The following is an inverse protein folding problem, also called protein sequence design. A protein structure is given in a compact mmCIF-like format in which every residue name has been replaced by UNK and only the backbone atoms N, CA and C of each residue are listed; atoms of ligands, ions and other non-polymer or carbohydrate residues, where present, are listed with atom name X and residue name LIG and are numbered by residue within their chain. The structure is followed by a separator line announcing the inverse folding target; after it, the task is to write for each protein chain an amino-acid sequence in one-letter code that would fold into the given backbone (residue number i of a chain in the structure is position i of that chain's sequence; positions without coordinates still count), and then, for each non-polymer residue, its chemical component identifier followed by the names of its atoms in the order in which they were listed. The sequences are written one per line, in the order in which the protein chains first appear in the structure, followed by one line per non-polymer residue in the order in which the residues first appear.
data_IF_592786212962
#
_entry.id   IF_592786212962
#
_cell.length_a   1.000
_cell.length_b   1.000
_cell.length_c   1.000
_cell.angle_alpha   90.00
_cell.angle_beta   90.00
_cell.angle_gamma   90.00
#
_symmetry.space_group_name_H-M   'P 1'
#
loop_
_entity.id
_entity.type
_entity.pdbx_description
1 polymer ?
#
# COMPACT_ATOMS: atom_id res chain seq x y z
N UNK A 1 41.05 -29.88 -38.50
CA UNK A 1 41.72 -30.92 -38.50
C UNK A 1 41.23 -31.82 -37.47
N UNK A 2 41.97 -33.06 -37.89
CA UNK A 2 41.16 -34.58 -37.60
C UNK A 2 40.15 -35.11 -37.64
N UNK A 3 39.78 -36.63 -37.56
CA UNK A 3 38.78 -37.03 -38.56
C UNK A 3 38.42 -38.13 -37.45
N UNK A 4 37.30 -39.30 -37.24
CA UNK A 4 37.15 -40.35 -37.07
C UNK A 4 36.40 -40.48 -36.02
N UNK A 5 35.65 -41.31 -35.34
CA UNK A 5 34.95 -41.96 -36.54
C UNK A 5 33.51 -42.95 -35.47
N UNK A 6 32.42 -42.30 -35.81
CA UNK A 6 31.13 -43.24 -35.02
C UNK A 6 29.59 -43.83 -35.76
N UNK A 7 30.15 -43.94 -37.45
CA UNK A 7 29.27 -43.92 -38.10
C UNK A 7 29.14 -45.67 -38.58
N UNK A 8 30.02 -46.29 -38.31
CA UNK A 8 30.59 -47.64 -38.78
C UNK A 8 30.48 -49.02 -37.93
N UNK A 9 29.22 -49.46 -37.10
CA UNK A 9 29.22 -49.97 -36.64
C UNK A 9 28.21 -50.99 -35.85
N UNK A 10 26.78 -50.53 -36.97
CA UNK A 10 25.56 -51.31 -37.12
C UNK A 10 25.09 -52.08 -38.06
N UNK A 11 25.66 -52.59 -38.74
CA UNK A 11 25.47 -53.14 -39.78
C UNK A 11 26.69 -54.42 -40.05
N UNK A 12 26.75 -55.23 -39.45
CA UNK A 12 27.69 -56.73 -40.14
C UNK A 12 27.66 -57.38 -38.41
N UNK A 13 26.27 -58.09 -37.68
CA UNK A 13 26.61 -59.10 -37.11
C UNK A 13 25.06 -60.32 -37.30
N UNK A 14 24.35 -59.81 -38.42
CA UNK A 14 23.57 -60.94 -38.62
C UNK A 14 24.17 -62.08 -39.36
N UNK A 15 23.96 -63.63 -38.95
CA UNK A 15 24.38 -64.43 -39.66
C UNK A 15 25.65 -65.48 -39.35
N UNK A 16 25.78 -65.67 -38.40
CA UNK A 16 26.63 -67.27 -38.38
C UNK A 16 26.39 -68.29 -36.67
N UNK A 17 26.26 -69.09 -37.39
CA UNK A 17 26.35 -70.83 -36.61
C UNK A 17 25.43 -70.90 -35.02
N UNK A 18 24.35 -71.54 -35.58
CA UNK A 18 24.04 -72.90 -34.25
C UNK A 18 25.04 -73.37 -34.20
N UNK A 19 25.96 -73.55 -33.03
CA UNK A 19 27.25 -74.49 -32.43
C UNK A 19 26.36 -74.89 -31.25
N UNK A 20 25.08 -75.23 -31.16
CA UNK A 20 24.76 -76.07 -30.05
C UNK A 20 26.19 -77.48 -29.30
N UNK A 21 26.91 -76.96 -28.40
CA UNK A 21 27.29 -78.01 -27.78
C UNK A 21 26.44 -79.53 -27.66
N UNK A 22 26.43 -80.36 -28.37
CA UNK A 22 25.96 -81.54 -28.58
C UNK A 22 26.56 -82.52 -27.45
N UNK A 23 26.08 -82.41 -26.12
CA UNK A 23 26.86 -83.06 -25.22
C UNK A 23 27.27 -84.68 -25.88
N UNK A 24 27.82 -85.67 -25.76
CA UNK A 24 28.32 -86.85 -26.43
C UNK A 24 27.00 -87.75 -25.45
N UNK A 25 26.29 -88.57 -25.72
CA UNK A 25 25.46 -89.06 -24.71
C UNK A 25 26.03 -90.12 -24.46
N UNK A 26 26.12 -89.67 -23.21
CA UNK A 26 26.41 -90.92 -21.97
C UNK A 26 24.73 -91.38 -21.76
N UNK A 27 25.21 -92.92 -21.43
CA UNK A 27 23.92 -93.44 -21.39
C UNK A 27 22.83 -93.00 -20.35
N UNK A 28 21.53 -92.84 -20.39
CA UNK A 28 21.17 -91.70 -19.52
C UNK A 28 20.68 -93.06 -17.77
N UNK A 29 21.89 -93.47 -17.36
CA UNK A 29 21.69 -94.22 -16.39
C UNK A 29 21.45 -93.35 -15.28
N UNK A 30 20.19 -93.55 -15.01
CA UNK A 30 19.84 -92.53 -13.60
C UNK A 30 20.29 -93.07 -12.23
N UNK A 31 20.56 -92.56 -10.77
CA UNK A 31 21.22 -92.74 -9.71
C UNK A 31 20.46 -94.02 -9.58
N UNK A 32 21.28 -94.92 -8.80
CA UNK A 32 20.29 -96.37 -7.84
C UNK A 32 19.12 -95.79 -6.77
N UNK A 33 18.02 -96.02 -7.52
CA UNK A 33 16.30 -96.35 -7.15
C UNK A 33 15.86 -95.26 -8.04
N UNK A 34 16.33 -94.37 -9.10
CA UNK A 34 15.41 -93.69 -10.29
C UNK A 34 15.34 -94.63 -11.70
N UNK A 35 14.33 -94.40 -12.14
CA UNK A 35 13.95 -94.66 -13.39
C UNK A 35 13.96 -93.97 -14.19
N UNK A 36 14.39 -94.28 -15.49
CA UNK A 36 14.23 -92.91 -16.82
C UNK A 36 12.42 -93.08 -17.17
N UNK A 37 12.15 -91.83 -17.20
CA UNK A 37 10.67 -91.66 -17.86
C UNK A 37 10.84 -90.59 -18.99
N UNK A 38 10.92 -91.00 -20.08
CA UNK A 38 11.45 -90.03 -20.99
C UNK A 38 12.69 -89.59 -21.11
N UNK A 39 13.38 -88.12 -20.95
CA UNK A 39 14.04 -87.42 -20.77
C UNK A 39 14.82 -87.57 -19.32
N UNK A 40 13.63 -87.49 -18.50
CA UNK A 40 13.88 -87.42 -16.75
C UNK A 40 13.98 -88.49 -16.14
N UNK A 41 15.11 -88.15 -15.04
CA UNK A 41 14.99 -89.39 -13.94
C UNK A 41 14.12 -89.16 -12.83
N UNK A 42 13.06 -90.10 -12.78
CA UNK A 42 12.56 -90.34 -11.95
C UNK A 42 12.35 -90.68 -10.65
N UNK A 43 11.88 -90.38 -9.53
CA UNK A 43 12.18 -91.48 -8.17
C UNK A 43 11.48 -92.70 -8.59
N UNK A 44 11.72 -93.54 -7.37
CA UNK A 44 10.61 -95.07 -7.58
C UNK A 44 10.41 -95.22 -6.61
N UNK A 45 11.03 -94.73 -5.57
CA UNK A 45 10.49 -94.90 -3.92
C UNK A 45 11.35 -93.64 -3.42
N UNK A 46 11.04 -94.07 -1.89
CA UNK A 46 11.48 -93.12 -0.77
C UNK A 46 13.07 -92.98 -0.96
N UNK A 47 13.56 -94.16 -0.47
CA UNK A 47 14.87 -94.72 -0.63
C UNK A 47 15.38 -94.38 -1.58
N UNK A 48 15.08 -94.10 -2.70
CA UNK A 48 15.95 -93.37 -3.96
C UNK A 48 16.01 -92.02 -3.41
N UNK A 49 15.46 -91.36 -2.80
CA UNK A 49 15.65 -89.63 -2.10
C UNK A 49 16.49 -89.58 -1.58
N UNK A 50 17.37 -88.25 -1.32
CA UNK A 50 18.34 -88.35 -0.17
C UNK A 50 17.89 -88.11 0.95
N UNK A 51 18.62 -88.25 2.35
CA UNK A 51 18.44 -88.74 3.56
C UNK A 51 16.89 -87.34 4.20
N UNK A 52 15.72 -88.40 4.76
CA UNK A 52 14.65 -87.48 4.78
C UNK A 52 13.84 -87.28 3.96
N UNK A 53 14.26 -87.36 2.21
CA UNK A 53 12.99 -86.73 1.28
C UNK A 53 12.01 -87.65 0.76
N UNK A 54 11.21 -87.51 0.11
CA UNK A 54 9.69 -88.44 0.05
C UNK A 54 9.44 -88.83 -1.13
N UNK A 55 9.66 -89.53 -2.23
CA UNK A 55 9.38 -89.45 -3.59
C UNK A 55 7.93 -89.36 -3.61
N UNK A 56 7.29 -88.38 -4.27
CA UNK A 56 6.03 -87.78 -5.28
C UNK A 56 6.19 -87.70 -5.96
N UNK A 57 5.36 -88.20 -7.51
CA UNK A 57 5.26 -87.85 -8.81
C UNK A 57 6.53 -87.88 -9.45
N UNK A 58 7.37 -88.86 -8.90
CA UNK A 58 8.89 -88.74 -9.72
C UNK A 58 9.55 -87.83 -9.12
N UNK A 59 9.50 -87.18 -8.09
CA UNK A 59 10.27 -85.92 -7.55
C UNK A 59 10.83 -86.07 -6.33
N UNK A 60 11.66 -85.97 -5.96
CA UNK A 60 11.90 -86.46 -4.39
C UNK A 60 11.66 -84.93 -4.02
N UNK A 61 10.23 -84.45 -2.41
CA UNK A 61 10.42 -83.88 -1.96
C UNK A 61 10.43 -83.78 -0.82
N UNK A 62 10.84 -82.46 -0.01
CA UNK A 62 10.89 -82.39 1.80
C UNK A 62 9.64 -82.17 2.52
N UNK A 63 9.17 -82.86 2.89
CA UNK A 63 7.81 -82.59 3.72
C UNK A 63 8.05 -82.71 5.59
N UNK A 64 9.22 -82.70 6.06
CA UNK A 64 9.04 -82.42 6.95
C UNK A 64 10.29 -81.87 7.50
N UNK A 65 10.95 -81.40 8.81
CA UNK A 65 12.13 -80.85 9.12
C UNK A 65 13.51 -81.86 9.12
N UNK A 66 13.06 -83.23 8.92
CA UNK A 66 14.55 -83.98 8.83
C UNK A 66 15.30 -84.50 7.44
N UNK A 67 14.66 -83.16 6.45
CA UNK A 67 15.43 -83.34 5.09
C UNK A 67 16.09 -82.07 5.17
N UNK A 68 16.16 -81.14 5.93
CA UNK A 68 16.74 -79.97 5.69
C UNK A 68 17.91 -80.12 6.52
N UNK A 69 18.75 -79.18 5.96
CA UNK A 69 20.02 -79.03 6.34
C UNK A 69 20.33 -78.33 7.65
N UNK A 70 21.08 -78.73 8.36
CA UNK A 70 21.95 -77.74 9.77
C UNK A 70 21.34 -76.27 9.66
N UNK A 71 20.25 -75.65 10.65
CA UNK A 71 19.91 -74.53 10.96
C UNK A 71 18.73 -74.24 10.10
N UNK A 72 18.40 -75.10 9.58
CA UNK A 72 16.73 -74.74 8.56
C UNK A 72 15.93 -76.09 9.02
N UNK A 73 14.92 -75.17 8.99
CA UNK A 73 13.68 -76.51 9.28
C UNK A 73 12.31 -76.20 8.09
N UNK A 74 11.61 -77.56 8.02
CA UNK A 74 10.57 -76.92 7.08
C UNK A 74 9.36 -76.25 7.33
N UNK A 75 8.86 -75.23 6.08
CA UNK A 75 7.70 -74.31 5.99
C UNK A 75 6.64 -75.19 5.44
N UNK A 76 5.75 -75.25 5.83
CA UNK A 76 4.18 -75.41 5.55
C UNK A 76 3.52 -74.62 4.32
N UNK A 77 3.87 -73.11 4.63
CA UNK A 77 3.79 -72.43 4.16
C UNK A 77 4.26 -72.09 2.81
N UNK A 78 5.72 -72.10 2.76
CA UNK A 78 6.71 -71.77 1.20
C UNK A 78 7.46 -73.37 0.63
N UNK A 79 6.77 -74.54 1.09
CA UNK A 79 7.06 -75.94 1.05
C UNK A 79 8.54 -75.88 0.47
N UNK A 80 9.23 -75.75 1.61
CA UNK A 80 10.76 -75.45 1.61
C UNK A 80 11.33 -75.28 2.79
N UNK A 81 12.25 -75.65 3.19
CA UNK A 81 13.12 -75.82 4.23
C UNK A 81 13.87 -74.08 4.09
N UNK A 82 13.32 -73.02 5.13
CA UNK A 82 13.77 -71.97 5.33
C UNK A 82 14.78 -72.10 6.65
N UNK A 83 15.98 -71.69 6.85
CA UNK A 83 16.51 -70.85 7.59
C UNK A 83 16.19 -70.76 9.08
N UNK A 84 16.26 -71.34 10.24
CA UNK A 84 16.03 -71.11 11.24
C UNK A 84 17.36 -70.88 12.65
N UNK A 85 17.90 -70.60 12.19
CA UNK A 85 19.30 -70.11 13.03
C UNK A 85 20.52 -69.71 12.54
N UNK A 86 21.54 -68.92 13.01
CA UNK A 86 22.21 -68.03 12.83
C UNK A 86 23.50 -68.77 11.84
N UNK A 87 23.32 -70.19 12.31
CA UNK A 87 24.61 -71.06 11.47
C UNK A 87 24.37 -70.98 9.69
N UNK A 88 22.59 -71.13 9.45
CA UNK A 88 22.72 -70.84 8.06
C UNK A 88 22.44 -69.49 7.35
N UNK A 89 22.68 -68.59 8.04
CA UNK A 89 22.54 -66.85 8.03
C UNK A 89 23.95 -66.73 6.94
N UNK A 90 23.45 -65.96 5.54
CA UNK A 90 24.79 -65.00 4.92
C UNK A 90 25.35 -64.28 6.61
N UNK A 91 26.95 -64.56 6.22
CA UNK A 91 27.98 -63.66 6.77
C UNK A 91 27.78 -62.46 7.33
N UNK A 92 28.18 -62.43 8.71
CA UNK A 92 27.27 -61.05 9.40
C UNK A 92 26.25 -60.55 9.48
N UNK A 93 25.17 -61.92 9.20
CA UNK A 93 23.75 -61.99 9.56
C UNK A 93 23.46 -62.85 10.63
N UNK A 94 22.18 -62.61 11.59
CA UNK A 94 21.96 -62.88 12.57
C UNK A 94 20.58 -63.46 12.73
N UNK A 95 20.21 -64.40 13.41
CA UNK A 95 18.68 -65.30 12.79
C UNK A 95 17.96 -63.96 13.97
N UNK A 96 17.00 -64.08 13.39
CA UNK A 96 15.56 -63.06 14.58
C UNK A 96 14.26 -63.84 14.37
N UNK A 97 14.37 -65.11 15.51
CA UNK A 97 13.45 -65.83 15.98
C UNK A 97 11.97 -64.84 15.90
N UNK A 98 12.03 -64.09 16.42
CA UNK A 98 10.55 -63.16 16.56
C UNK A 98 10.32 -62.69 15.37
N UNK A 99 11.02 -62.62 13.92
CA UNK A 99 11.00 -61.57 13.04
C UNK A 99 10.41 -62.94 12.11
N UNK A 100 11.27 -64.67 12.24
CA UNK A 100 11.15 -65.05 11.23
C UNK A 100 12.15 -65.14 10.25
N UNK A 101 13.34 -64.44 10.11
CA UNK A 101 14.01 -63.99 9.12
C UNK A 101 15.72 -64.09 9.57
N UNK A 102 16.52 -64.23 8.59
CA UNK A 102 18.07 -63.49 9.22
C UNK A 102 17.82 -62.05 8.79
N UNK A 103 18.55 -61.38 9.88
CA UNK A 103 18.73 -59.33 9.89
C UNK A 103 20.08 -59.29 10.28
N UNK A 104 20.53 -58.40 9.53
CA UNK A 104 21.67 -57.73 9.60
C UNK A 104 22.40 -57.72 10.91
N UNK A 105 23.36 -58.23 11.55
CA UNK A 105 24.17 -58.66 12.95
C UNK A 105 25.19 -57.53 12.93
N UNK A 106 25.34 -56.59 11.99
CA UNK A 106 26.90 -55.71 12.34
C UNK A 106 26.83 -54.62 10.90
N UNK A 107 28.10 -53.95 11.21
CA UNK A 107 28.25 -53.15 10.12
C UNK A 107 28.26 -53.53 8.71
N UNK A 108 29.40 -55.05 8.86
CA UNK A 108 29.88 -55.21 7.27
C UNK A 108 28.01 -55.81 6.51
N UNK A 109 27.62 -55.70 7.11
CA UNK A 109 26.18 -56.02 6.04
C UNK A 109 25.38 -55.39 5.89
N UNK A 110 26.04 -53.97 6.51
CA UNK A 110 24.99 -52.84 6.77
C UNK A 110 25.43 -51.99 5.26
N UNK A 111 24.19 -51.86 3.66
CA UNK A 111 24.96 -51.51 2.46
C UNK A 111 25.14 -50.06 2.33
N UNK A 112 25.98 -49.44 1.63
CA UNK A 112 26.45 -48.34 1.68
C UNK A 112 25.60 -46.68 1.70
N UNK A 113 26.32 -46.04 2.93
CA UNK A 113 25.13 -45.18 3.60
C UNK A 113 24.47 -45.61 4.75
N UNK A 114 24.42 -46.82 4.92
CA UNK A 114 23.89 -47.14 6.23
C UNK A 114 24.94 -47.47 7.41
N UNK A 115 24.51 -47.35 8.50
CA UNK A 115 25.45 -47.47 10.02
C UNK A 115 24.48 -48.60 10.71
N UNK A 116 25.27 -49.50 11.20
CA UNK A 116 24.60 -50.30 12.21
C UNK A 116 24.27 -49.72 13.62
N UNK A 117 22.86 -49.65 13.76
CA UNK A 117 22.49 -49.59 15.27
C UNK A 117 22.23 -50.69 16.24
N UNK A 118 23.31 -50.60 17.47
CA UNK A 118 23.31 -52.25 18.41
C UNK A 118 22.46 -51.94 19.19
N UNK A 119 21.18 -50.66 19.73
CA UNK A 119 20.29 -50.55 20.40
C UNK A 119 19.12 -50.86 19.32
N UNK A 120 19.14 -51.07 18.10
CA UNK A 120 17.75 -51.37 17.57
C UNK A 120 17.66 -52.68 16.84
N UNK A 121 19.15 -52.97 16.92
CA UNK A 121 19.31 -54.49 16.29
C UNK A 121 19.67 -54.24 14.31
N UNK A 122 19.45 -53.17 13.63
CA UNK A 122 19.44 -52.85 12.64
C UNK A 122 20.31 -52.15 11.68
N UNK A 123 20.53 -51.99 10.55
CA UNK A 123 21.29 -50.42 9.70
C UNK A 123 19.85 -49.00 9.35
N UNK A 124 20.42 -48.67 9.94
CA UNK A 124 20.04 -47.00 9.99
C UNK A 124 20.78 -46.25 8.76
N UNK A 125 20.16 -45.63 8.27
CA UNK A 125 20.47 -44.58 7.23
C UNK A 125 21.03 -43.19 7.63
N UNK A 126 22.41 -42.94 7.22
CA UNK A 126 22.95 -41.85 7.56
C UNK A 126 24.05 -41.42 6.80
N UNK A 127 23.62 -41.46 5.69
CA UNK A 127 24.02 -40.67 4.35
C UNK A 127 22.80 -40.69 3.08
N UNK A 128 23.34 -39.53 2.73
CA UNK A 128 22.44 -39.22 1.36
C UNK A 128 22.10 -40.30 0.56
N UNK A 129 22.89 -41.38 0.09
CA UNK A 129 22.94 -42.28 -0.58
C UNK A 129 22.06 -43.67 -0.47
N UNK A 130 21.95 -43.46 0.83
CA UNK A 130 20.64 -44.50 1.40
C UNK A 130 19.23 -43.77 1.33
N UNK A 131 19.25 -42.35 0.88
CA UNK A 131 17.79 -42.15 0.68
C UNK A 131 17.47 -42.21 -0.86
N UNK A 132 15.93 -42.57 -0.78
CA UNK A 132 15.64 -42.16 -2.26
C UNK A 132 15.52 -41.58 -3.23
N UNK A 133 15.46 -41.22 -4.10
CA UNK A 133 15.46 -40.54 -5.57
C UNK A 133 14.75 -39.34 -5.22
N UNK A 134 15.09 -38.05 -4.99
CA UNK A 134 15.07 -36.27 -4.95
C UNK A 134 15.23 -36.35 -3.11
N UNK A 135 15.55 -37.18 -2.09
CA UNK A 135 15.59 -36.93 -0.98
C UNK A 135 17.35 -36.96 -1.04
N UNK A 136 17.28 -36.42 0.29
CA UNK A 136 18.26 -36.37 0.76
C UNK A 136 18.78 -36.42 2.49
N UNK A 137 19.06 -37.00 2.79
CA UNK A 137 19.79 -37.12 4.84
C UNK A 137 19.94 -36.02 5.12
N UNK A 138 19.24 -35.63 6.56
CA UNK A 138 19.63 -34.44 7.29
C UNK A 138 19.85 -35.08 8.90
N UNK A 139 21.40 -34.60 8.96
CA UNK A 139 21.91 -35.02 10.03
C UNK A 139 20.73 -34.59 11.78
N UNK A 140 20.17 -33.74 11.27
CA UNK A 140 19.76 -32.94 12.76
C UNK A 140 18.36 -33.89 13.40
N UNK A 141 17.40 -33.92 12.29
CA UNK A 141 16.37 -35.18 12.25
C UNK A 141 16.55 -36.02 12.30
N UNK A 142 17.75 -36.67 11.90
CA UNK A 142 18.28 -38.54 11.46
C UNK A 142 17.43 -38.93 10.47
N UNK A 143 16.78 -38.55 9.57
CA UNK A 143 15.86 -38.96 8.68
C UNK A 143 16.02 -38.28 7.17
N UNK A 144 15.66 -38.79 5.67
CA UNK A 144 15.32 -38.70 4.64
C UNK A 144 14.62 -37.78 4.34
N UNK A 145 15.03 -36.70 3.92
CA UNK A 145 14.38 -35.03 4.02
C UNK A 145 14.12 -35.05 1.92
N UNK A 146 12.69 -34.46 1.85
CA UNK A 146 12.90 -34.45 0.51
C UNK A 146 13.70 -32.95 0.06
N UNK A 147 14.48 -32.73 -1.10
CA UNK A 147 15.25 -32.01 -1.42
C UNK A 147 15.19 -31.85 -3.13
N UNK A 148 14.42 -32.22 -4.31
CA UNK A 148 14.16 -31.86 -5.39
C UNK A 148 12.60 -31.99 -5.41
N UNK A 149 12.20 -32.03 -7.07
CA UNK A 149 10.99 -32.33 -7.40
C UNK A 149 10.50 -33.91 -7.66
N UNK A 150 11.49 -34.41 -7.29
CA UNK A 150 11.09 -35.95 -7.40
C UNK A 150 10.66 -36.39 -6.36
N UNK A 151 11.06 -35.44 -5.27
CA UNK A 151 10.30 -36.33 -3.64
C UNK A 151 8.88 -35.66 -3.76
N UNK A 152 8.38 -35.07 -4.77
CA UNK A 152 7.06 -34.14 -4.70
C UNK A 152 5.89 -34.77 -4.72
N UNK A 153 4.87 -34.88 -3.79
CA UNK A 153 3.46 -35.62 -4.30
C UNK A 153 3.10 -34.71 -5.82
N UNK A 154 2.37 -35.70 -6.42
CA UNK A 154 1.74 -35.20 -8.13
C UNK A 154 1.45 -33.58 -7.39
N UNK A 155 1.54 -32.81 -8.63
CA UNK A 155 1.00 -31.74 -8.62
C UNK A 155 1.74 -30.71 -7.93
N UNK A 156 2.65 -31.13 -6.92
CA UNK A 156 3.68 -30.08 -6.13
C UNK A 156 5.31 -30.34 -6.84
N UNK A 157 5.65 -29.00 -6.13
CA UNK A 157 6.92 -28.99 -6.70
C UNK A 157 7.75 -28.42 -5.62
N UNK A 158 9.29 -28.69 -5.62
CA UNK A 158 9.95 -28.41 -4.19
C UNK A 158 10.23 -27.12 -3.96
N UNK A 159 10.31 -26.03 -2.80
CA UNK A 159 10.23 -24.95 -3.10
C UNK A 159 11.66 -24.79 -1.83
N UNK A 160 13.17 -24.27 -2.31
CA UNK A 160 14.59 -24.52 -1.51
C UNK A 160 14.79 -23.61 -0.67
N UNK A 161 13.79 -22.64 -0.14
CA UNK A 161 13.98 -21.96 0.38
C UNK A 161 13.38 -22.11 1.89
N UNK A 162 11.96 -23.04 1.45
CA UNK A 162 10.97 -23.63 2.39
C UNK A 162 11.65 -24.63 2.90
N UNK A 163 12.33 -25.52 2.02
CA UNK A 163 12.51 -26.99 1.99
C UNK A 163 11.68 -27.86 2.22
N UNK A 164 10.43 -27.35 1.30
CA UNK A 164 9.31 -28.26 1.56
C UNK A 164 8.89 -28.18 -0.28
N UNK A 165 7.77 -28.96 -0.25
CA UNK A 165 6.92 -29.33 -1.37
C UNK A 165 5.51 -28.37 -1.19
N UNK A 166 5.52 -27.34 -2.37
CA UNK A 166 4.37 -26.53 -2.47
C UNK A 166 3.96 -26.76 -3.92
N UNK A 167 2.38 -26.38 -3.75
CA UNK A 167 1.42 -26.63 -4.96
C UNK A 167 2.35 -25.65 -6.27
N UNK A 168 1.78 -26.67 -7.13
CA UNK A 168 2.45 -26.53 -8.58
C UNK A 168 1.16 -26.32 -9.68
N UNK A 169 0.37 -26.79 -9.29
CA UNK A 169 -0.99 -26.91 -9.94
C UNK A 169 -2.31 -26.35 -9.37
N UNK A 170 -3.56 -26.75 -10.20
CA UNK A 170 -4.96 -26.16 -9.59
C UNK A 170 -5.42 -27.37 -8.68
N UNK A 171 -4.97 -28.27 -8.74
CA UNK A 171 -5.47 -29.95 -8.24
C UNK A 171 -5.09 -29.75 -6.77
N UNK A 172 -3.83 -29.42 -6.55
CA UNK A 172 -3.63 -29.06 -5.40
C UNK A 172 -3.96 -27.87 -4.48
N UNK A 173 -4.36 -26.74 -5.45
CA UNK A 173 -5.24 -25.80 -4.66
C UNK A 173 -6.00 -26.13 -3.67
N UNK A 174 -5.97 -24.71 -2.04
CA UNK A 174 -7.28 -24.73 -1.31
C UNK A 174 -8.67 -24.61 -2.30
N UNK A 175 -9.86 -24.69 -1.83
CA UNK A 175 -11.19 -24.32 -2.37
C UNK A 175 -10.66 -22.77 -2.49
N UNK A 176 -11.45 -22.22 -4.14
CA UNK A 176 -11.65 -21.09 -3.80
C UNK A 176 -10.06 -20.70 -4.29
N UNK A 177 -8.99 -21.31 -4.98
CA UNK A 177 -7.42 -20.80 -5.38
C UNK A 177 -7.28 -21.32 -6.61
N UNK A 178 -6.39 -20.61 -7.04
CA UNK A 178 -6.09 -21.09 -8.63
C UNK A 178 -4.63 -20.71 -8.40
N UNK A 179 -4.10 -21.55 -9.28
CA UNK A 179 -2.60 -21.99 -9.74
C UNK A 179 -2.01 -20.79 -9.76
N UNK A 180 -1.29 -19.63 -9.67
CA UNK A 180 -0.74 -18.86 -10.81
C UNK A 180 0.89 -19.07 -10.83
N UNK A 181 1.11 -19.09 -12.38
CA UNK A 181 2.38 -19.53 -12.33
C UNK A 181 3.62 -18.35 -12.34
N UNK A 182 2.91 -17.65 -12.20
CA UNK A 182 3.41 -16.06 -12.35
C UNK A 182 4.17 -15.76 -10.95
N UNK A 183 3.10 -15.97 -9.85
CA UNK A 183 3.12 -15.99 -8.41
C UNK A 183 3.75 -17.14 -7.95
N UNK A 184 4.11 -18.12 -8.55
CA UNK A 184 4.35 -19.39 -8.16
C UNK A 184 3.74 -20.31 -6.78
N UNK A 185 2.46 -19.77 -6.77
CA UNK A 185 1.64 -20.18 -5.74
C UNK A 185 0.30 -20.39 -6.04
N UNK A 186 -0.88 -20.90 -5.16
CA UNK A 186 -1.90 -20.86 -5.28
C UNK A 186 -2.57 -19.14 -4.64
N UNK A 187 -3.36 -18.61 -5.72
CA UNK A 187 -3.60 -17.33 -5.29
C UNK A 187 -5.41 -17.38 -5.21
N UNK A 188 -6.21 -17.02 -4.04
CA UNK A 188 -7.63 -16.88 -3.69
C UNK A 188 -7.89 -16.42 -4.99
N UNK A 189 -9.05 -16.52 -5.59
CA UNK A 189 -10.15 -16.00 -6.66
C UNK A 189 -11.34 -15.76 -6.46
N UNK A 190 -11.76 -14.60 -6.46
CA UNK A 190 -13.87 -14.46 -6.22
C UNK A 190 -13.51 -13.35 -4.93
N UNK A 191 -14.90 -13.90 -4.28
CA UNK A 191 -15.55 -13.11 -3.85
C UNK A 191 -14.83 -13.54 -2.17
N UNK A 192 -14.84 -15.30 -2.53
CA UNK A 192 -14.42 -16.11 -0.82
C UNK A 192 -13.34 -15.55 -0.83
N UNK A 193 -12.37 -14.80 -1.21
CA UNK A 193 -11.07 -14.17 -0.74
C UNK A 193 -11.28 -13.09 0.10
N UNK A 194 -12.47 -12.31 0.59
CA UNK A 194 -12.81 -11.15 0.54
C UNK A 194 -13.43 -11.64 2.43
N UNK A 195 -13.14 -10.94 3.26
CA UNK A 195 -13.77 -11.19 4.83
C UNK A 195 -15.81 -11.16 4.25
N UNK A 196 -16.07 -11.71 5.26
CA UNK A 196 -17.47 -11.52 5.35
C UNK A 196 -18.41 -10.17 5.04
N UNK A 197 -19.25 -10.03 4.30
CA UNK A 197 -19.98 -8.58 3.88
C UNK A 197 -18.93 -7.72 2.87
N UNK A 198 -17.89 -8.36 2.58
CA UNK A 198 -17.04 -7.71 1.20
C UNK A 198 -16.83 -8.74 -0.36
N UNK A 199 -16.51 -7.98 -0.95
CA UNK A 199 -16.78 -8.54 -2.39
C UNK A 199 -15.53 -8.12 -3.16
N UNK A 200 -14.75 -8.75 -4.30
CA UNK A 200 -13.85 -8.29 -5.31
C UNK A 200 -14.40 -7.11 -5.90
N UNK A 201 -13.39 -6.40 -6.38
CA UNK A 201 -14.25 -5.33 -7.22
C UNK A 201 -13.58 -5.22 -8.59
N UNK A 202 -14.30 -4.74 -9.63
CA UNK A 202 -13.95 -4.99 -10.93
C UNK A 202 -12.56 -5.41 -11.61
N UNK A 203 -11.37 -5.05 -10.81
CA UNK A 203 -10.45 -5.12 -10.99
C UNK A 203 -9.93 -7.00 -10.24
N UNK A 204 -10.84 -7.39 -9.19
CA UNK A 204 -10.23 -8.66 -9.15
C UNK A 204 -9.38 -8.70 -7.82
N UNK A 205 -8.95 -7.37 -7.24
CA UNK A 205 -7.31 -7.08 -6.66
C UNK A 205 -8.04 -6.87 -5.19
N UNK A 206 -8.80 -6.04 -5.12
CA UNK A 206 -9.72 -5.37 -4.17
C UNK A 206 -10.70 -6.01 -3.22
N UNK A 207 -10.81 -6.27 -1.98
CA UNK A 207 -11.95 -5.94 -1.90
C UNK A 207 -12.95 -4.89 -1.27
N UNK A 208 -13.80 -4.70 -1.40
CA UNK A 208 -14.80 -4.16 -1.08
C UNK A 208 -16.14 -4.17 -0.22
N UNK A 209 -16.38 -3.21 0.20
CA UNK A 209 -17.83 -3.54 1.69
C UNK A 209 -18.94 -3.82 0.06
N UNK A 210 -19.85 -4.28 0.69
CA UNK A 210 -21.47 -4.69 0.22
C UNK A 210 -22.48 -3.60 0.77
N UNK A 211 -22.33 -3.69 2.19
CA UNK A 211 -23.23 -2.73 3.15
C UNK A 211 -22.90 -2.17 4.11
N UNK A 212 -23.25 -1.40 4.83
CA UNK A 212 -23.07 -1.06 5.66
C UNK A 212 -22.44 -2.31 7.25
N UNK A 213 -23.88 -2.93 7.16
CA UNK A 213 -22.89 -4.17 8.17
C UNK A 213 -21.59 -4.50 7.69
N UNK A 214 -20.96 -4.49 7.00
CA UNK A 214 -19.28 -4.75 6.55
C UNK A 214 -18.64 -4.24 7.34
N UNK A 215 -19.10 -2.57 7.99
CA UNK A 215 -18.14 -1.84 8.24
C UNK A 215 -18.16 -1.62 9.17
N UNK A 216 -18.99 -2.02 10.19
CA UNK A 216 -18.75 -2.25 11.49
C UNK A 216 -19.31 -0.58 12.44
N UNK A 217 -19.61 -1.06 13.58
CA UNK A 217 -20.33 0.02 14.23
C UNK A 217 -20.03 1.30 14.18
N UNK A 218 -20.53 2.43 13.28
CA UNK A 218 -20.39 3.80 13.39
C UNK A 218 -19.19 3.93 12.06
N UNK A 219 -19.59 3.59 11.45
CA UNK A 219 -19.17 3.18 9.83
C UNK A 219 -19.93 2.90 8.63
N UNK A 220 -20.00 3.20 7.52
CA UNK A 220 -21.20 3.07 6.55
C UNK A 220 -20.59 2.26 4.75
N UNK A 221 -20.58 2.00 4.27
CA UNK A 221 -20.23 2.07 3.21
C UNK A 221 -20.38 2.53 1.88
N UNK A 222 -19.72 3.34 1.73
CA UNK A 222 -19.48 4.43 0.70
C UNK A 222 -19.99 3.55 -1.35
N UNK A 223 -20.44 3.43 -1.20
CA UNK A 223 -21.00 2.76 -2.76
C UNK A 223 -20.06 3.11 -3.89
N UNK A 224 -19.61 4.43 -3.83
CA UNK A 224 -18.80 4.35 -5.07
C UNK A 224 -17.19 3.87 -5.10
N UNK A 225 -16.74 4.26 -4.02
CA UNK A 225 -15.37 3.73 -3.43
C UNK A 225 -14.78 2.12 -3.26
N UNK A 226 -16.35 2.10 -2.86
CA UNK A 226 -16.48 0.77 -1.92
C UNK A 226 -15.75 0.74 -0.45
N UNK A 227 -15.24 1.54 -0.06
CA UNK A 227 -14.42 1.51 1.06
C UNK A 227 -15.43 1.56 2.37
N UNK A 228 -15.21 1.64 3.52
CA UNK A 228 -15.89 1.85 5.05
C UNK A 228 -15.29 3.46 5.02
N UNK A 229 -16.47 3.70 6.08
CA UNK A 229 -16.31 5.50 6.02
C UNK A 229 -16.75 5.62 7.73
N UNK A 230 -16.16 6.16 7.69
CA UNK A 230 -17.05 6.64 9.22
C UNK A 230 -17.43 7.58 9.35
N UNK A 231 -19.11 7.45 9.72
CA UNK A 231 -20.30 8.78 10.19
C UNK A 231 -20.15 9.89 11.23
N UNK A 232 -19.23 9.24 12.79
CA UNK A 232 -19.28 10.07 13.26
C UNK A 232 -17.56 9.53 14.50
N UNK A 233 -17.33 10.02 15.05
CA UNK A 233 -16.01 9.14 16.40
C UNK A 233 -16.28 8.14 16.95
N UNK A 234 -17.53 7.63 16.67
CA UNK A 234 -17.73 6.77 17.49
C UNK A 234 -17.42 4.86 16.31
N UNK A 235 -17.27 5.83 15.18
CA UNK A 235 -16.49 4.57 14.19
C UNK A 235 -15.32 4.34 13.75
N UNK A 236 -14.57 5.49 15.12
CA UNK A 236 -12.97 5.56 15.00
C UNK A 236 -12.91 5.23 16.15
N UNK A 237 -11.18 4.62 16.00
CA UNK A 237 -10.31 4.19 17.24
C UNK A 237 -10.16 4.88 18.37
N UNK A 238 -9.75 4.80 19.19
CA UNK A 238 -9.66 5.85 20.57
C UNK A 238 -8.35 6.86 20.30
N UNK A 239 -8.64 7.81 20.22
CA UNK A 239 -7.53 8.76 19.91
C UNK A 239 -7.58 9.20 18.33
N UNK A 240 -8.95 8.80 17.29
CA UNK A 240 -9.22 9.39 16.13
C UNK A 240 -10.42 9.71 16.16
N UNK A 241 -10.59 10.97 15.52
CA UNK A 241 -11.92 11.46 14.91
C UNK A 241 -12.38 11.31 13.64
N UNK A 242 -13.68 11.43 12.98
CA UNK A 242 -14.43 11.18 12.09
C UNK A 242 -14.39 12.12 11.21
N UNK A 243 -13.49 12.60 10.06
CA UNK A 243 -13.04 13.80 9.31
C UNK A 243 -14.19 14.12 8.48
N UNK A 244 -14.52 15.55 7.94
CA UNK A 244 -15.80 15.42 6.75
C UNK A 244 -15.34 15.11 5.43
N UNK A 245 -14.64 13.97 5.34
CA UNK A 245 -14.27 12.92 4.44
C UNK A 245 -14.57 11.69 4.67
N UNK A 246 -15.49 11.48 5.64
CA UNK A 246 -15.60 10.01 6.54
C UNK A 246 -14.51 9.10 6.61
N UNK A 247 -13.42 9.67 6.88
CA UNK A 247 -12.14 8.88 6.99
C UNK A 247 -11.80 9.29 8.89
N UNK A 248 -11.42 8.09 9.43
CA UNK A 248 -10.56 8.15 10.89
C UNK A 248 -9.21 8.91 10.71
N UNK A 249 -9.50 9.81 11.35
CA UNK A 249 -8.01 10.61 11.71
C UNK A 249 -7.54 10.92 13.12
N UNK A 250 -6.38 10.88 13.03
CA UNK A 250 -5.50 10.39 14.60
C UNK A 250 -5.77 12.31 14.90
N UNK A 251 -5.35 12.54 16.58
CA UNK A 251 -5.68 14.07 16.71
C UNK A 251 -4.30 14.42 16.70
N UNK A 252 -2.90 13.57 16.52
CA UNK A 252 -1.81 13.91 16.51
C UNK A 252 -1.13 13.91 14.62
N UNK A 253 -0.53 14.83 13.90
CA UNK A 253 0.08 14.97 13.19
C UNK A 253 -1.17 15.80 12.75
N UNK A 254 -1.81 17.16 12.90
CA UNK A 254 -2.03 18.51 11.98
C UNK A 254 -0.98 19.14 11.94
N UNK A 255 -1.10 19.83 10.30
CA UNK A 255 -0.47 20.40 9.78
C UNK A 255 -1.01 21.67 9.40
N UNK A 256 -2.38 21.99 9.74
CA UNK A 256 -3.58 23.27 9.50
C UNK A 256 -4.78 22.90 10.51
N UNK A 257 -5.42 24.00 10.48
CA UNK A 257 -6.46 24.08 11.25
C UNK A 257 -7.71 23.13 10.26
N UNK A 258 -7.38 22.75 9.26
CA UNK A 258 -8.53 21.51 8.61
C UNK A 258 -8.22 20.48 8.60
N UNK A 259 -7.18 20.12 9.30
CA UNK A 259 -6.61 18.81 9.84
C UNK A 259 -7.27 18.44 11.28
N UNK A 260 -7.80 19.24 11.78
CA UNK A 260 -8.51 19.20 13.17
C UNK A 260 -9.91 19.39 13.04
N UNK A 261 -10.69 18.79 14.55
CA UNK A 261 -12.24 18.71 14.65
C UNK A 261 -12.58 20.32 15.04
N UNK A 262 -14.04 20.34 14.70
CA UNK A 262 -14.71 21.43 15.04
C UNK A 262 -14.21 22.36 16.67
N UNK A 263 -14.01 23.49 17.02
CA UNK A 263 -13.52 24.02 18.37
C UNK A 263 -12.14 23.45 18.61
N UNK A 264 -11.60 22.79 18.24
CA UNK A 264 -9.78 22.70 17.69
C UNK A 264 -9.12 23.56 17.09
N UNK A 265 -7.54 23.60 17.34
CA UNK A 265 -7.11 24.27 16.26
C UNK A 265 -5.84 23.34 16.31
N UNK A 266 -4.77 23.90 15.12
CA UNK A 266 -3.49 22.73 14.95
C UNK A 266 -2.48 23.72 15.65
N UNK A 267 -1.89 23.20 16.48
CA UNK A 267 -0.86 23.61 17.13
C UNK A 267 0.54 22.96 16.72
N UNK A 268 1.15 23.49 15.57
CA UNK A 268 2.19 23.25 14.28
C UNK A 268 3.71 22.97 15.27
N UNK A 269 3.21 23.50 16.38
CA UNK A 269 4.83 22.91 17.82
C UNK A 269 4.67 21.65 18.05
N UNK A 270 3.65 20.84 18.01
CA UNK A 270 3.39 19.83 18.42
C UNK A 270 2.87 19.11 17.28
N UNK A 271 2.57 19.32 16.66
CA UNK A 271 1.33 18.83 15.38
C UNK A 271 0.28 18.07 16.07
N UNK A 272 -0.27 18.86 17.26
CA UNK A 272 -1.38 18.37 17.70
C UNK A 272 -2.79 19.46 17.51
N UNK A 273 -3.90 18.81 17.30
CA UNK A 273 -4.90 19.29 17.69
C UNK A 273 -5.65 19.44 19.28
N UNK A 274 -5.55 21.14 19.70
CA UNK A 274 -5.62 21.69 20.69
C UNK A 274 -7.03 21.79 20.78
N UNK A 275 -8.03 21.99 22.25
CA UNK A 275 -9.22 22.56 21.97
C UNK A 275 -8.98 24.01 22.50
N UNK A 276 -9.91 24.74 21.49
CA UNK A 276 -9.91 26.41 22.37
C UNK A 276 -9.72 26.51 23.96
N UNK A 277 -9.03 27.42 23.69
CA UNK A 277 -8.47 27.98 24.97
C UNK A 277 -6.95 27.74 25.70
N UNK A 278 -6.60 26.45 26.06
CA UNK A 278 -5.13 25.87 25.89
C UNK A 278 -4.51 26.84 24.78
N UNK A 279 -2.79 27.07 24.80
CA UNK A 279 -2.33 27.68 23.93
C UNK A 279 -0.79 27.18 23.89
N UNK A 280 0.17 27.86 22.87
CA UNK A 280 1.21 27.71 22.46
C UNK A 280 2.02 28.45 21.78
N UNK A 281 1.33 29.19 21.24
CA UNK A 281 1.68 30.07 20.22
C UNK A 281 0.63 31.16 20.18
N UNK A 282 0.87 32.75 20.91
CA UNK A 282 -0.06 33.79 20.36
C UNK A 282 -1.35 33.73 19.64
N UNK A 283 -0.95 33.57 18.60
CA UNK A 283 -2.23 32.92 17.05
C UNK A 283 -3.39 32.14 18.04
N UNK A 284 -2.90 31.36 18.80
CA UNK A 284 -3.65 30.49 19.26
C UNK A 284 -5.28 31.37 20.41
N UNK A 285 -4.52 32.08 20.38
CA UNK A 285 -5.55 33.39 21.49
C UNK A 285 -6.51 34.18 20.50
N UNK A 286 -7.65 34.43 21.14
CA UNK A 286 -8.40 35.77 20.53
C UNK A 286 -7.87 37.11 20.86
N UNK A 287 -7.97 38.00 19.91
CA UNK A 287 -7.76 39.37 19.87
C UNK A 287 -7.51 39.86 21.26
N UNK A 288 -6.03 40.68 21.39
CA UNK A 288 -6.36 41.01 22.90
C UNK A 288 -5.70 40.67 24.04
N UNK A 289 -5.43 39.46 23.45
CA UNK A 289 -4.65 38.33 24.15
C UNK A 289 -3.56 37.45 24.01
N UNK A 290 -2.18 37.17 24.62
CA UNK A 290 -1.26 36.80 24.64
C UNK A 290 -1.09 35.16 25.33
N UNK A 291 -0.27 34.20 24.75
CA UNK A 291 -0.19 32.99 24.86
C UNK A 291 1.10 33.24 26.53
N UNK A 292 0.43 32.77 27.31
CA UNK A 292 0.75 32.41 28.14
C UNK A 292 1.63 30.69 28.25
N UNK A 293 2.51 30.31 27.44
CA UNK A 293 3.42 29.08 27.67
C UNK A 293 3.48 28.34 28.45
N UNK A 294 3.85 28.80 29.53
CA UNK A 294 3.75 27.68 31.06
C UNK A 294 2.69 27.65 31.43
N UNK A 295 1.45 28.57 31.56
CA UNK A 295 0.64 28.33 32.24
C UNK A 295 -0.87 27.24 30.68
N UNK A 296 0.09 26.99 29.48
CA UNK A 296 -0.54 27.28 28.18
C UNK A 296 -2.15 27.97 28.51
N UNK A 297 -2.05 29.28 28.88
CA UNK A 297 -3.18 29.76 29.04
C UNK A 297 -3.34 31.16 28.18
N UNK A 298 -4.12 31.70 27.47
CA UNK A 298 -4.68 33.21 26.80
C UNK A 298 -4.96 33.95 28.15
N UNK A 299 -4.34 35.10 28.25
CA UNK A 299 -4.03 35.96 28.79
C UNK A 299 -4.30 37.22 28.20
N UNK A 300 -4.79 38.61 28.94
CA UNK A 300 -4.89 40.02 28.23
C UNK A 300 -3.71 40.41 27.79
N UNK A 301 -3.35 41.27 26.63
CA UNK A 301 -2.34 41.76 26.33
C UNK A 301 -1.69 41.44 25.03
N UNK A 302 -0.45 42.23 24.49
CA UNK A 302 -0.36 42.16 23.22
C UNK A 302 1.34 42.17 22.69
N UNK A 303 2.07 41.56 21.97
CA UNK A 303 3.55 42.12 21.71
C UNK A 303 3.46 42.61 20.15
N UNK A 304 2.74 42.92 19.59
CA UNK A 304 2.51 43.45 18.49
C UNK A 304 0.93 43.94 17.60
N UNK A 305 0.75 45.07 16.84
CA UNK A 305 -0.55 45.37 16.44
C UNK A 305 -1.42 44.47 15.85
N UNK A 306 -0.69 43.40 15.12
CA UNK A 306 -1.61 42.44 15.06
C UNK A 306 -2.58 41.29 15.80
N UNK A 307 -1.73 41.51 16.75
CA UNK A 307 -2.52 41.15 18.29
C UNK A 307 -3.79 41.44 18.77
N UNK A 308 -3.89 42.69 18.27
CA UNK A 308 -5.27 43.12 18.67
C UNK A 308 -6.18 43.51 17.54
N UNK A 309 -7.74 43.71 17.88
CA UNK A 309 -8.71 43.77 17.09
C UNK A 309 -8.41 44.96 16.19
N UNK A 310 -9.22 44.48 15.36
CA UNK A 310 -9.19 46.29 13.77
C UNK A 310 -9.05 47.18 14.92
N UNK A 311 -8.22 48.11 14.38
CA UNK A 311 -7.95 49.48 14.69
C UNK A 311 -7.65 50.19 15.92
N UNK A 312 -6.84 49.11 16.36
CA UNK A 312 -6.15 49.08 18.05
C UNK A 312 -4.67 48.85 17.70
N UNK A 313 -3.78 48.93 18.47
CA UNK A 313 -2.36 48.95 18.29
C UNK A 313 -1.63 48.58 19.93
N UNK A 314 -1.04 47.37 20.13
CA UNK A 314 -0.16 47.58 20.94
C UNK A 314 0.91 48.40 21.66
N UNK A 315 0.20 49.24 22.50
CA UNK A 315 0.79 49.85 23.50
C UNK A 315 1.35 49.57 24.76
N UNK A 316 2.33 49.81 25.39
CA UNK A 316 3.27 49.11 26.56
C UNK A 316 2.42 47.74 26.63
N UNK A 317 2.39 46.97 26.24
CA UNK A 317 1.72 45.48 26.41
C UNK A 317 0.26 45.21 26.05
N UNK A 318 -0.87 46.51 26.11
CA UNK A 318 -1.84 46.05 25.98
C UNK A 318 -2.59 46.89 24.54
N UNK A 319 -3.44 46.47 24.49
CA UNK A 319 -4.03 46.94 23.26
C UNK A 319 -5.20 48.09 23.07
N UNK A 320 -4.68 49.16 22.60
CA UNK A 320 -5.54 50.23 22.87
C UNK A 320 -5.40 50.61 21.77
N UNK A 321 -6.36 52.13 21.63
CA UNK A 321 -7.39 52.71 20.36
C UNK A 321 -5.84 53.80 20.13
N UNK A 322 -5.02 53.15 19.45
CA UNK A 322 -3.76 54.11 18.82
C UNK A 322 -3.09 53.91 17.61
N UNK A 323 -3.07 54.86 16.85
CA UNK A 323 -2.96 54.16 15.39
C UNK A 323 -1.33 54.36 15.32
N UNK A 324 -0.66 53.56 14.21
CA UNK A 324 0.64 53.92 13.65
C UNK A 324 0.52 54.68 12.36
N UNK A 325 -0.62 54.06 11.60
CA UNK A 325 -0.87 54.40 9.90
C UNK A 325 -2.74 54.77 10.16
N UNK A 326 -3.07 56.12 8.49
CA UNK A 326 -3.97 55.98 8.91
C UNK A 326 -5.00 54.59 8.61
N UNK A 327 -4.68 53.69 8.14
CA UNK A 327 -5.11 52.46 8.28
C UNK A 327 -6.03 52.08 9.12
N UNK A 328 -5.30 52.21 10.55
CA UNK A 328 -5.55 51.96 12.09
C UNK A 328 -6.59 52.54 12.23
N UNK A 329 -7.15 53.69 11.29
CA UNK A 329 -8.69 55.01 12.19
C UNK A 329 -9.20 53.91 11.04
N UNK A 330 -10.71 54.60 12.29
CA UNK A 330 -12.19 54.49 11.96
C UNK A 330 -12.35 55.17 10.70
N UNK A 331 -13.30 54.61 9.91
CA UNK A 331 -13.81 55.88 8.61
C UNK A 331 -13.63 57.73 8.37
N UNK A 332 -13.11 57.99 7.70
CA UNK A 332 -12.41 58.99 7.54
C UNK A 332 -11.50 59.59 8.48
N UNK A 333 -11.26 59.04 9.52
CA UNK A 333 -10.14 59.49 10.37
C UNK A 333 -8.63 59.64 9.62
N UNK A 334 -7.44 60.41 10.23
CA UNK A 334 -6.70 60.50 10.24
C UNK A 334 -5.96 60.01 11.54
N UNK A 335 -4.84 59.44 11.57
CA UNK A 335 -3.84 58.99 12.47
C UNK A 335 -3.02 60.71 12.63
N UNK A 336 -2.96 61.42 13.72
CA UNK A 336 -1.98 61.89 14.42
C UNK A 336 -0.47 61.74 14.56
N UNK A 337 0.48 62.03 14.13
CA UNK A 337 1.31 61.58 14.13
C UNK A 337 2.15 61.64 15.18
N UNK A 338 2.07 62.88 16.44
CA UNK A 338 1.75 62.51 17.41
C UNK A 338 0.76 62.35 18.47
N UNK A 339 0.84 61.48 19.27
CA UNK A 339 0.20 60.62 20.22
C UNK A 339 -0.66 59.47 19.31
N UNK A 340 -0.37 59.50 18.32
CA UNK A 340 -1.26 57.94 17.65
C UNK A 340 -2.73 58.18 18.15
N UNK A 341 -3.49 59.36 17.88
CA UNK A 341 -4.96 59.25 18.05
C UNK A 341 -5.55 59.36 16.87
N UNK A 342 -6.62 58.48 16.13
CA UNK A 342 -7.23 59.08 15.37
C UNK A 342 -8.41 60.33 15.22
N UNK A 343 -8.42 61.38 14.42
CA UNK A 343 -9.27 62.14 14.43
C UNK A 343 -9.53 63.05 13.11
N UNK A 344 -10.92 63.63 13.03
CA UNK A 344 -10.88 64.14 11.31
C UNK A 344 -9.64 65.24 11.37
N UNK A 345 -9.67 65.59 9.96
CA UNK A 345 -9.21 66.52 9.35
C UNK A 345 -10.09 67.76 8.76
N UNK A 346 -10.08 69.23 9.11
CA UNK A 346 -10.84 70.18 8.95
C UNK A 346 -11.06 69.86 7.53
N UNK A 347 -12.14 70.36 6.74
CA UNK A 347 -12.15 70.47 5.10
C UNK A 347 -12.45 69.47 4.39
N UNK A 348 -12.31 68.30 5.24
CA UNK A 348 -11.95 66.66 4.43
C UNK A 348 -14.03 66.04 4.21
N UNK A 349 -14.27 65.71 3.19
CA UNK A 349 -15.41 64.95 2.90
C UNK A 349 -15.43 63.88 2.19
N UNK A 350 -14.50 63.26 2.45
CA UNK A 350 -14.02 61.85 2.08
C UNK A 350 -15.37 60.80 1.87
N UNK A 351 -15.59 60.02 1.46
CA UNK A 351 -16.89 59.10 1.05
C UNK A 351 -18.05 59.26 1.95
N UNK A 352 -18.53 60.77 1.59
CA UNK A 352 -19.65 61.02 1.68
C UNK A 352 -20.56 61.05 0.44
N UNK A 353 -22.05 60.53 0.84
CA UNK A 353 -22.40 60.56 -0.29
C UNK A 353 -23.13 61.68 -1.17
N UNK A 354 -22.92 61.93 -2.63
CA UNK A 354 -23.02 62.60 -3.29
C UNK A 354 -24.04 62.45 -4.32
N UNK A 355 -24.82 61.76 -4.22
CA UNK A 355 -25.68 61.10 -5.15
C UNK A 355 -26.76 62.29 -5.34
N UNK A 356 -27.68 62.43 -4.33
CA UNK A 356 -28.84 63.84 -3.92
C UNK A 356 -28.39 64.89 -4.30
N UNK A 357 -27.19 65.84 -4.35
CA UNK A 357 -26.46 66.62 -4.46
C UNK A 357 -25.13 66.90 -4.60
N UNK A 358 -24.89 66.82 -6.40
CA UNK A 358 -22.87 67.03 -6.87
C UNK A 358 -22.19 67.85 -6.14
N UNK A 359 -22.50 68.73 -5.25
CA UNK A 359 -21.93 69.81 -4.71
C UNK A 359 -21.35 69.84 -3.44
N UNK A 360 -22.03 68.31 -2.57
CA UNK A 360 -21.56 68.25 -1.73
C UNK A 360 -20.01 68.22 -1.24
N UNK A 361 -19.30 67.41 -2.20
CA UNK A 361 -17.71 67.24 -1.87
C UNK A 361 -16.91 68.46 -1.98
N UNK A 362 -17.68 70.03 -2.63
CA UNK A 362 -17.00 70.98 -2.42
C UNK A 362 -16.32 71.29 -3.27
N UNK A 363 -14.87 72.44 -3.41
CA UNK A 363 -13.70 72.56 -3.95
C UNK A 363 -12.84 71.73 -4.34
N UNK A 364 -12.44 70.91 -3.14
CA UNK A 364 -11.36 70.00 -3.30
C UNK A 364 -11.38 68.51 -3.26
N UNK A 365 -12.77 68.17 -3.70
CA UNK A 365 -13.29 66.83 -3.78
C UNK A 365 -13.87 66.59 -5.42
N UNK A 366 -13.87 65.49 -5.59
CA UNK A 366 -14.60 65.32 -6.67
C UNK A 366 -16.01 64.13 -6.24
N UNK A 367 -16.95 64.37 -6.74
CA UNK A 367 -17.77 62.81 -6.65
C UNK A 367 -17.78 61.33 -7.33
N UNK A 368 -17.06 60.86 -6.91
CA UNK A 368 -16.17 59.38 -7.92
C UNK A 368 -18.06 58.49 -7.40
N UNK A 369 -17.00 57.59 -8.67
CA UNK A 369 -18.22 56.42 -8.82
C UNK A 369 -17.40 55.11 -8.86
N UNK A 370 -17.46 54.48 -7.75
CA UNK A 370 -16.82 53.10 -7.50
C UNK A 370 -17.34 52.10 -8.08
N UNK A 371 -16.27 51.55 -9.47
CA UNK A 371 -16.75 50.45 -10.31
C UNK A 371 -16.32 49.40 -10.55
N UNK A 372 -16.65 48.17 -9.37
CA UNK A 372 -16.53 47.03 -9.38
C UNK A 372 -17.36 45.52 -10.05
N UNK A 373 -16.84 44.57 -10.07
CA UNK A 373 -17.59 43.62 -10.62
C UNK A 373 -18.95 43.01 -9.29
N UNK A 374 -19.79 42.88 -10.28
CA UNK A 374 -21.28 42.65 -8.87
C UNK A 374 -21.34 43.45 -7.43
N UNK A 375 -21.36 44.55 -8.03
CA UNK A 375 -21.37 45.52 -6.85
C UNK A 375 -22.21 46.90 -7.58
N UNK A 376 -23.58 46.75 -6.75
CA UNK A 376 -24.55 48.26 -7.28
C UNK A 376 -23.23 49.60 -7.21
N UNK A 377 -22.81 50.21 -8.26
CA UNK A 377 -22.43 51.74 -8.37
C UNK A 377 -22.72 52.48 -7.35
N UNK A 378 -21.95 53.00 -6.08
CA UNK A 378 -21.85 54.04 -5.32
C UNK A 378 -21.48 55.26 -5.51
N UNK A 379 -21.99 56.48 -5.48
CA UNK A 379 -21.18 58.05 -5.33
C UNK A 379 -20.42 58.21 -4.17
N UNK A 380 -18.87 58.98 -4.00
CA UNK A 380 -18.61 59.00 -3.20
C UNK A 380 -17.82 59.68 -3.22
N UNK A 381 -17.74 60.79 -2.41
CA UNK A 381 -16.60 62.41 -2.63
C UNK A 381 -15.26 61.53 -1.97
N UNK A 382 -14.47 61.99 -3.10
CA UNK A 382 -12.76 61.67 -3.15
C UNK A 382 -12.20 63.15 -3.28
N UNK A 383 -11.26 63.21 -1.79
CA UNK A 383 -10.84 64.53 -1.78
C UNK A 383 -9.40 64.22 -2.58
N UNK A 384 -8.90 65.28 -3.27
CA UNK A 384 -7.78 65.42 -4.25
C UNK A 384 -6.68 65.52 -2.89
N UNK A 385 -5.61 64.09 -3.98
CA UNK A 385 -4.76 63.64 -3.01
C UNK A 385 -3.22 63.96 -3.74
N UNK A 386 -2.16 64.30 -3.16
CA UNK A 386 -0.67 63.47 -3.91
C UNK A 386 0.04 61.79 -3.78
N UNK A 387 -0.32 61.76 -2.24
CA UNK A 387 0.17 60.96 -1.60
C UNK A 387 -1.20 59.61 -0.67
N UNK A 388 -0.52 58.86 -0.40
CA UNK A 388 -1.54 57.77 0.36
C UNK A 388 -1.61 58.49 1.60
N UNK A 389 -0.43 59.03 2.37
CA UNK A 389 -0.60 59.85 3.57
C UNK A 389 -1.53 61.40 3.73
N UNK A 390 -2.15 61.66 2.36
CA UNK A 390 -2.96 62.68 2.23
C UNK A 390 -4.80 62.19 2.23
N UNK A 391 -4.79 60.67 2.66
CA UNK A 391 -5.84 60.29 2.39
C UNK A 391 -6.36 59.42 4.47
N UNK A 392 -7.51 59.54 4.65
CA UNK A 392 -8.03 58.90 5.78
C UNK A 392 -8.31 57.02 5.66
N UNK A 393 -8.34 56.57 6.42
CA UNK A 393 -8.47 55.21 6.92
C UNK A 393 -7.71 54.12 6.30
N UNK A 394 -6.76 54.84 5.92
CA UNK A 394 -6.21 53.46 4.64
C UNK A 394 -6.63 53.41 3.14
N UNK A 395 -7.03 54.65 2.96
CA UNK A 395 -7.55 55.11 1.24
C UNK A 395 -6.00 55.16 0.71
N UNK A 396 -6.58 54.59 -0.40
CA UNK A 396 -5.40 54.83 -1.93
C UNK A 396 -5.68 56.19 -2.03
N UNK A 397 -4.40 57.01 -2.52
CA UNK A 397 -4.52 58.29 -3.44
C UNK A 397 -4.11 57.51 -4.80
N UNK A 398 -5.52 57.44 -5.53
CA UNK A 398 -5.65 56.37 -6.64
C UNK A 398 -6.08 57.19 -7.56
N UNK A 399 -5.84 57.11 -9.14
CA UNK A 399 -5.89 57.46 -10.06
C UNK A 399 -7.21 57.49 -10.66
N UNK A 400 -8.05 59.08 -11.02
CA UNK A 400 -9.41 59.11 -11.49
C UNK A 400 -9.22 59.10 -13.26
N UNK A 401 -10.00 58.32 -13.64
CA UNK A 401 -10.87 58.50 -15.12
C UNK A 401 -11.74 58.81 -15.32
N UNK A 402 -12.18 59.66 -16.22
CA UNK A 402 -13.18 59.41 -16.74
C UNK A 402 -13.95 58.47 -17.56
N UNK A 403 -15.17 58.41 -17.64
CA UNK A 403 -16.20 57.52 -18.32
C UNK A 403 -16.45 58.53 -20.00
N UNK A 404 -16.51 57.85 -20.52
CA UNK A 404 -17.14 58.95 -21.70
C UNK A 404 -18.73 57.91 -22.07
N UNK A 405 -19.45 58.52 -22.31
CA UNK A 405 -20.59 57.88 -23.21
C UNK A 405 -21.55 57.60 -24.38
N UNK A 406 -20.32 58.36 -25.16
CA UNK A 406 -21.12 58.36 -26.69
C UNK A 406 -20.14 57.44 -27.67
N UNK A 407 -19.54 56.18 -27.05
CA UNK A 407 -19.12 55.37 -27.84
C UNK A 407 -17.62 55.50 -28.09
N UNK A 408 -16.66 54.72 -28.97
CA UNK A 408 -15.66 54.60 -29.64
C UNK A 408 -15.71 55.99 -30.22
N UNK A 409 -14.25 57.21 -29.75
CA UNK A 409 -14.38 58.29 -30.40
C UNK A 409 -15.38 59.37 -29.94
N UNK A 410 -15.73 59.17 -28.68
CA UNK A 410 -16.91 60.17 -28.27
C UNK A 410 -15.75 61.18 -27.38
N UNK A 411 -16.38 62.15 -26.90
CA UNK A 411 -15.93 63.81 -26.42
C UNK A 411 -15.48 62.99 -24.93
N UNK A 412 -13.61 63.09 -24.73
CA UNK A 412 -12.70 63.20 -23.66
C UNK A 412 -12.67 64.82 -23.22
N UNK A 413 -12.84 65.06 -21.67
CA UNK A 413 -12.35 66.40 -21.22
C UNK A 413 -11.15 66.56 -21.36
N UNK A 414 -10.36 68.20 -21.92
CA UNK A 414 -9.41 68.60 -21.84
C UNK A 414 -8.40 68.28 -20.72
N UNK A 415 -7.18 68.19 -20.52
CA UNK A 415 -6.32 68.08 -19.36
C UNK A 415 -5.59 69.35 -19.17
N UNK A 416 -5.86 70.05 -17.93
CA UNK A 416 -4.92 71.48 -18.31
C UNK A 416 -3.72 71.07 -17.28
N UNK A 417 -3.17 69.60 -17.12
CA UNK A 417 -2.09 69.55 -16.49
C UNK A 417 -0.96 68.81 -17.89
N UNK A 418 -1.89 68.62 -19.15
CA UNK A 418 -1.28 67.77 -20.40
C UNK A 418 -1.46 68.53 -21.50
N UNK A 419 -1.40 70.06 -21.23
CA UNK A 419 -2.18 70.87 -22.61
C UNK A 419 -1.29 70.39 -24.20
N UNK A 420 -2.41 70.75 -24.95
CA UNK A 420 -2.15 70.18 -26.56
C UNK A 420 -1.68 68.82 -26.85
N UNK A 421 -2.37 67.91 -25.69
CA UNK A 421 -2.59 65.99 -25.73
C UNK A 421 -4.43 66.07 -26.35
N UNK A 422 -4.56 65.41 -27.15
CA UNK A 422 -5.83 64.94 -27.16
C UNK A 422 -6.22 63.19 -26.42
N UNK A 423 -7.22 63.39 -26.04
CA UNK A 423 -7.86 62.54 -25.41
C UNK A 423 -9.01 61.54 -26.03
N UNK A 424 -8.67 60.55 -26.05
CA UNK A 424 -9.95 59.55 -26.90
C UNK A 424 -10.46 58.46 -25.57
N UNK A 425 -12.26 58.86 -26.21
CA UNK A 425 -12.86 57.70 -25.64
C UNK A 425 -12.96 56.00 -26.06
N UNK A 426 -12.16 55.31 -25.66
CA UNK A 426 -12.03 54.04 -26.13
C UNK A 426 -13.17 52.65 -24.89
N UNK A 427 -13.65 52.22 -25.73
CA UNK A 427 -14.67 50.89 -25.43
C UNK A 427 -14.09 49.73 -24.52
N UNK A 428 -14.23 49.10 -23.97
CA UNK A 428 -13.78 48.02 -22.88
C UNK A 428 -14.78 46.86 -22.55
N UNK A 429 -14.58 45.73 -22.86
CA UNK A 429 -15.47 44.58 -22.40
C UNK A 429 -15.12 44.04 -21.13
N UNK A 430 -15.77 43.81 -20.11
CA UNK A 430 -15.59 43.90 -18.75
C UNK A 430 -16.04 42.02 -18.83
N UNK A 431 -15.16 41.25 -18.71
CA UNK A 431 -15.31 39.95 -18.81
C UNK A 431 -16.82 39.08 -17.64
N UNK A 432 -17.76 38.72 -18.08
CA UNK A 432 -19.22 38.30 -17.07
C UNK A 432 -20.20 39.55 -17.33
N UNK A 433 -19.70 40.43 -17.59
CA UNK A 433 -21.16 41.76 -17.78
C UNK A 433 -21.36 42.22 -18.79
N UNK A 434 -22.85 42.35 -19.47
CA UNK A 434 -23.50 42.96 -20.54
C UNK A 434 -22.90 44.15 -21.04
N UNK A 435 -22.36 44.58 -22.17
CA UNK A 435 -22.37 45.74 -22.62
C UNK A 435 -20.72 46.30 -22.71
N UNK A 436 -20.68 47.48 -23.65
CA UNK A 436 -19.21 47.97 -23.37
C UNK A 436 -18.96 48.75 -22.82
N UNK A 437 -18.35 49.27 -21.75
CA UNK A 437 -17.52 50.43 -20.99
C UNK A 437 -17.07 51.26 -21.13
N UNK A 438 -16.97 52.51 -21.51
CA UNK A 438 -16.08 52.98 -22.05
C UNK A 438 -15.35 54.57 -20.93
N UNK A 439 -13.70 54.68 -21.09
CA UNK A 439 -13.45 55.14 -20.75
C UNK A 439 -12.20 56.40 -21.93
N UNK A 440 -11.73 57.52 -21.13
CA UNK A 440 -10.77 58.54 -21.67
C UNK A 440 -9.13 57.48 -21.33
N UNK A 441 -8.78 57.71 -23.06
CA UNK A 441 -7.40 57.26 -22.90
C UNK A 441 -6.93 58.10 -23.40
N UNK A 442 -5.42 58.43 -22.73
CA UNK A 442 -4.28 58.74 -23.79
C UNK A 442 -3.61 58.40 -25.41
N UNK A 443 -2.71 59.21 -25.25
CA UNK A 443 -2.13 58.62 -27.05
C UNK A 443 -1.82 57.43 -27.13
N UNK A 444 -1.22 56.60 -26.06
CA UNK A 444 -0.74 55.67 -26.03
C UNK A 444 -2.30 54.18 -25.98
N UNK A 445 -2.89 54.95 -25.78
CA UNK A 445 -4.57 53.95 -25.69
C UNK A 445 -4.46 53.52 -23.84
N UNK A 446 -4.10 54.14 -23.22
CA UNK A 446 -3.83 53.69 -21.41
C UNK A 446 -4.56 54.29 -21.18
N UNK A 447 -5.65 53.98 -20.25
CA UNK A 447 -6.24 55.12 -19.20
C UNK A 447 -5.95 56.15 -18.64
N UNK A 448 -6.50 57.50 -19.52
CA UNK A 448 -5.76 58.34 -18.77
C UNK A 448 -6.22 59.32 -17.51
N UNK A 449 -5.20 59.31 -16.25
CA UNK A 449 -5.29 60.02 -14.94
C UNK A 449 -5.62 61.55 -14.86
N UNK A 450 -6.80 61.69 -14.99
CA UNK A 450 -6.56 63.21 -14.65
C UNK A 450 -6.74 64.00 -13.40
N UNK A 451 -7.02 63.41 -12.69
CA UNK A 451 -6.93 64.19 -11.30
C UNK A 451 -6.38 62.57 -10.42
N UNK A 452 -5.91 62.96 -8.92
CA UNK A 452 -5.88 61.98 -8.09
C UNK A 452 -6.93 62.51 -6.53
N UNK A 453 -7.45 61.08 -6.19
CA UNK A 453 -8.60 61.80 -5.01
C UNK A 453 -8.29 60.30 -4.23
N UNK A 454 -8.44 60.63 -2.68
CA UNK A 454 -8.43 59.55 -2.20
C UNK A 454 -9.98 58.34 -2.41
N UNK A 455 -9.39 57.43 -2.67
CA UNK A 455 -10.28 55.96 -2.58
C UNK A 455 -10.21 54.87 -1.56
N UNK A 456 -11.30 54.46 -0.99
CA UNK A 456 -11.19 53.35 -0.33
C UNK A 456 -10.78 52.01 -1.26
N UNK A 457 -9.50 51.20 -0.42
CA UNK A 457 -8.80 50.14 -0.94
C UNK A 457 -9.85 48.92 -1.42
N UNK A 458 -10.95 49.02 -0.75
CA UNK A 458 -12.31 48.29 -0.81
C UNK A 458 -12.73 48.34 -2.28
N UNK A 459 -13.36 49.72 -2.50
CA UNK A 459 -14.03 50.62 -3.14
C UNK A 459 -15.74 51.01 -2.65
N UNK A 460 -15.80 50.42 -1.37
CA UNK A 460 -16.37 50.63 -0.96
C UNK A 460 -16.73 51.93 0.31
N UNK A 461 -16.74 52.63 0.61
CA UNK A 461 -17.44 53.60 1.59
C UNK A 461 -18.25 53.16 2.81
N UNK A 462 -17.60 52.68 3.98
CA UNK A 462 -18.63 52.18 5.48
C UNK A 462 -19.34 53.14 5.61
N UNK A 463 -19.12 54.43 5.73
CA UNK A 463 -20.09 55.64 6.30
C UNK A 463 -21.68 55.34 5.66
N UNK A 464 -21.71 54.51 4.61
CA UNK A 464 -23.53 54.72 3.93
C UNK A 464 -23.65 53.34 4.76
N UNK A 465 -23.53 52.36 5.85
CA UNK A 465 -24.33 51.81 6.57
C UNK A 465 -25.19 52.46 7.41
N UNK A 466 -26.57 53.45 7.43
CA UNK A 466 -27.04 53.52 8.26
C UNK A 466 -27.25 52.01 9.14
N UNK A 467 -27.59 52.11 10.31
CA UNK A 467 -27.52 50.73 11.58
C UNK A 467 -28.41 50.13 10.88
#
# INVERSE_FOLDING_TARGET
MNRSPALLLLALLAALGFSACARTAITPECPAGYALQGDTCECLTDQACPDGMRCEAGVCFCRDSSCCPEGHAYSATSESCVCRDSSCCPESHVWNAAAGRCECGGQECCPSGYTFDDDAGACRCTASTCCPSGFRYEARTERCVCNSDECCPVDHRFDAERKDCVCAKDSCCPPDHIYSASVGACVCQGDACCPEGYRKDGSGERCVCISDAACGAGNFCDAASGACRCQSDAGCASGQYCNGLGFCQTLGSCTSNADCPRDTFCDTTTDRCIPSGPCTLDEHCAFGQLCDAQMARCRPGCRRDADCADKQACESGQCQDYCRTHASCGVNLFCAPTGGLCGPRAGRTDCQDCTATPNVCGGGATCLTFISEGQVARNFCGSHCTTNADCPSGYGCGDVIYSCTTGEGGACPSDSKAPGQTFTCKGFLVENEPGTRFYCTGAEGQPHAYIQACVPQTGFCPATELP
#
